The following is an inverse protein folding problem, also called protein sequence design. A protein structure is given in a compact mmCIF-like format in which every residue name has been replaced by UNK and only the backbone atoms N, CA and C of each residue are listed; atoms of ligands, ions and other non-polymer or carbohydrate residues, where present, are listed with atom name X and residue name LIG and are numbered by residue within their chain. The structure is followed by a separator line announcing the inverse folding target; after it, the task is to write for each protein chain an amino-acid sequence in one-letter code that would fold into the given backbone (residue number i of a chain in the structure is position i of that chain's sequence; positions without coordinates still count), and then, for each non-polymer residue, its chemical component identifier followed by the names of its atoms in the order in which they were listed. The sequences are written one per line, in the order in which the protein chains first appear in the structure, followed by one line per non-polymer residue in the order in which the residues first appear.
data_IF_717835482750
#
_entry.id   IF_717835482750
#
_cell.length_a   1.000
_cell.length_b   1.000
_cell.length_c   1.000
_cell.angle_alpha   90.00
_cell.angle_beta   90.00
_cell.angle_gamma   90.00
#
_symmetry.space_group_name_H-M   'P 1'
#
loop_
_entity.id
_entity.type
_entity.pdbx_description
1 polymer ?
#
# COMPACT_ATOMS: atom_id res chain seq x y z
N UNK A 1 -11.00 4.57 0.75
CA UNK A 1 -9.41 3.83 1.01
C UNK A 1 -10.08 2.45 1.31
N UNK A 2 -9.49 1.12 0.86
CA UNK A 2 -9.02 0.01 1.99
C UNK A 2 -7.73 -0.14 2.66
N UNK A 3 -8.12 0.34 4.12
CA UNK A 3 -7.17 0.46 4.98
C UNK A 3 -7.35 -0.62 6.27
N UNK A 4 -7.26 -1.69 5.45
CA UNK A 4 -7.16 -2.76 6.19
C UNK A 4 -6.19 -4.20 5.28
N UNK A 5 -5.04 -4.30 6.43
CA UNK A 5 -4.49 -5.57 5.90
C UNK A 5 -5.17 -6.34 4.43
N UNK A 6 -3.93 -5.71 3.33
CA UNK A 6 -4.25 -6.44 1.75
C UNK A 6 -3.64 -8.21 1.75
N UNK A 7 -3.97 -9.05 3.07
CA UNK A 7 -3.75 -9.96 3.06
C UNK A 7 -5.28 -10.77 2.81
N UNK A 8 -5.75 -11.37 2.15
CA UNK A 8 -6.84 -11.51 1.90
C UNK A 8 -7.62 -12.51 3.08
N UNK A 9 -8.70 -12.59 3.35
CA UNK A 9 -9.66 -13.40 4.34
C UNK A 9 -8.52 -14.65 4.76
N UNK A 10 -8.28 -15.00 6.00
CA UNK A 10 -7.53 -15.98 6.56
C UNK A 10 -8.39 -17.67 5.74
N UNK A 11 -9.53 -17.67 5.81
CA UNK A 11 -10.11 -19.22 5.35
C UNK A 11 -9.90 -19.27 4.03
N UNK A 12 -10.12 -18.08 3.04
CA UNK A 12 -10.35 -17.63 1.75
C UNK A 12 -8.38 -18.68 1.55
N UNK A 13 -7.06 -17.93 2.47
CA UNK A 13 -5.95 -17.95 2.01
C UNK A 13 -6.03 -19.69 2.23
N UNK A 14 -6.53 -20.04 3.76
CA UNK A 14 -5.80 -21.52 3.81
C UNK A 14 -6.92 -22.02 2.88
N UNK A 15 -7.88 -21.93 1.98
CA UNK A 15 -8.81 -22.84 1.30
C UNK A 15 -7.86 -23.03 0.04
N UNK A 16 -7.09 -22.10 -0.38
CA UNK A 16 -6.37 -21.63 -1.53
C UNK A 16 -4.95 -22.46 -1.37
N UNK A 17 -4.36 -22.47 -0.42
CA UNK A 17 -3.31 -23.42 -0.18
C UNK A 17 -3.70 -24.63 -0.40
N UNK A 18 -4.45 -25.47 0.30
CA UNK A 18 -5.24 -26.27 0.27
C UNK A 18 -5.54 -26.91 -1.25
N UNK A 19 -6.15 -26.40 -1.69
CA UNK A 19 -6.51 -26.62 -3.54
C UNK A 19 -5.26 -26.81 -3.85
N UNK A 20 -4.00 -25.91 -3.81
CA UNK A 20 -3.09 -25.63 -4.64
C UNK A 20 -1.94 -27.32 -4.22
N UNK A 21 -1.62 -26.94 -3.03
CA UNK A 21 -1.33 -28.38 -2.52
C UNK A 21 -1.89 -29.79 -2.71
N UNK A 22 -3.53 -30.51 -3.23
CA UNK A 22 -4.07 -31.35 -3.61
C UNK A 22 -3.78 -31.35 -5.30
N UNK A 23 -3.66 -30.18 -5.85
CA UNK A 23 -3.59 -30.76 -7.38
C UNK A 23 -5.09 -29.54 -7.83
N UNK A 24 -5.99 -29.50 -7.34
CA UNK A 24 -6.88 -28.70 -7.63
C UNK A 24 -7.00 -27.15 -8.21
N UNK A 25 -6.13 -26.77 -7.96
CA UNK A 25 -5.52 -25.40 -8.78
C UNK A 25 -3.69 -25.35 -8.94
N UNK A 26 -3.88 -24.44 -9.99
CA UNK A 26 -1.95 -23.71 -9.49
C UNK A 26 -1.68 -23.21 -8.87
N UNK A 27 -0.78 -23.17 -8.40
CA UNK A 27 0.09 -22.20 -8.22
C UNK A 27 -0.21 -21.11 -8.53
N UNK A 28 0.19 -19.83 -8.26
CA UNK A 28 0.42 -18.41 -8.61
C UNK A 28 1.45 -18.04 -9.63
N UNK A 29 1.41 -17.40 -10.82
CA UNK A 29 3.10 -17.00 -11.64
C UNK A 29 3.11 -16.74 -10.49
N UNK A 30 4.61 -16.91 -10.13
CA UNK A 30 5.75 -15.48 -9.74
C UNK A 30 5.51 -14.18 -10.29
N UNK A 31 5.41 -13.16 -9.67
CA UNK A 31 5.56 -11.88 -10.21
C UNK A 31 6.72 -11.34 -10.64
N UNK A 32 7.00 -10.94 -11.82
CA UNK A 32 8.22 -10.32 -11.96
C UNK A 32 8.93 -9.79 -10.99
N UNK A 33 10.19 -9.97 -10.70
CA UNK A 33 11.30 -9.18 -9.78
C UNK A 33 11.49 -8.03 -9.99
N UNK A 34 11.06 -7.09 -9.46
CA UNK A 34 11.51 -5.87 -9.53
C UNK A 34 12.85 -5.17 -9.71
N UNK A 35 13.17 -4.33 -10.75
CA UNK A 35 14.90 -4.20 -10.90
C UNK A 35 15.18 -3.31 -9.55
N UNK A 36 16.12 -3.93 -8.98
CA UNK A 36 17.11 -3.20 -7.73
C UNK A 36 17.18 -2.00 -7.78
N UNK A 37 17.71 -1.37 -8.79
CA UNK A 37 18.34 0.13 -8.97
C UNK A 37 16.82 1.27 -8.83
N UNK A 38 16.08 0.80 -9.89
CA UNK A 38 14.47 1.36 -9.64
C UNK A 38 14.12 1.04 -8.21
N UNK A 39 14.07 0.04 -7.72
CA UNK A 39 13.85 0.06 -6.08
C UNK A 39 14.32 1.29 -4.97
N UNK A 40 15.99 1.43 -5.56
CA UNK A 40 16.89 1.70 -4.47
C UNK A 40 16.65 3.27 -4.92
N UNK A 41 16.32 3.89 -6.56
CA UNK A 41 15.96 5.26 -6.90
C UNK A 41 14.41 5.71 -6.41
N UNK A 42 13.54 4.85 -6.32
CA UNK A 42 12.54 5.12 -6.21
C UNK A 42 12.16 5.32 -3.91
N UNK A 43 12.91 4.42 -3.33
CA UNK A 43 13.08 4.78 -1.80
C UNK A 43 14.01 6.50 -1.77
N UNK A 44 15.01 6.49 -2.48
CA UNK A 44 15.89 8.09 -2.43
C UNK A 44 14.99 9.08 -2.63
N UNK A 45 14.36 9.15 -4.07
CA UNK A 45 13.54 10.01 -4.05
C UNK A 45 12.32 9.73 -3.40
N UNK A 46 11.51 9.29 -2.71
CA UNK A 46 10.42 9.33 -2.12
C UNK A 46 11.15 10.19 -0.46
N UNK A 47 12.04 9.82 0.24
CA UNK A 47 12.64 10.59 1.12
C UNK A 47 13.04 11.81 1.12
N UNK A 48 13.64 12.32 -0.12
CA UNK A 48 14.21 13.92 -0.35
C UNK A 48 12.64 14.74 -0.61
N UNK A 49 11.79 14.02 -1.40
CA UNK A 49 10.48 14.51 -1.65
C UNK A 49 9.57 14.60 -0.93
N UNK A 50 9.58 13.91 0.33
CA UNK A 50 8.19 13.74 1.62
C UNK A 50 8.97 15.10 2.19
N UNK A 51 10.06 14.97 2.51
CA UNK A 51 10.68 16.35 3.44
C UNK A 51 10.60 17.74 3.17
N UNK A 52 10.90 17.39 1.29
CA UNK A 52 10.62 18.85 1.19
C UNK A 52 9.40 19.34 1.03
N UNK A 53 8.11 18.61 0.89
CA UNK A 53 6.79 18.64 0.98
C UNK A 53 6.18 18.94 2.38
N UNK A 54 7.20 18.53 3.25
CA UNK A 54 6.19 18.63 4.45
C UNK A 54 7.18 19.94 5.28
N UNK A 55 8.11 20.44 5.00
CA UNK A 55 9.05 21.89 4.83
C UNK A 55 7.66 22.87 4.20
N UNK A 56 7.75 22.87 2.75
CA UNK A 56 6.66 23.47 1.89
C UNK A 56 5.00 24.20 2.56
N UNK A 57 4.79 23.05 3.46
CA UNK A 57 3.38 23.07 3.95
C UNK A 57 3.21 24.06 4.85
N UNK A 58 2.68 25.06 4.69
CA UNK A 58 1.88 26.57 5.62
C UNK A 58 1.01 25.54 7.01
N UNK A 59 0.86 25.99 7.93
CA UNK A 59 0.01 25.37 8.99
C UNK A 59 -1.50 25.98 8.29
N UNK A 60 -2.14 26.77 7.50
CA UNK A 60 -3.20 26.63 7.27
C UNK A 60 -3.24 25.38 6.31
N UNK A 61 -2.44 25.20 4.91
CA UNK A 61 -2.74 23.97 4.59
C UNK A 61 -2.49 22.61 4.95
N UNK A 62 -1.13 22.55 6.65
CA UNK A 62 -1.78 21.43 6.64
C UNK A 62 -3.08 21.28 7.65
N UNK A 63 -3.41 22.19 8.03
CA UNK A 63 -5.31 22.54 9.05
C UNK A 63 -5.91 22.10 7.64
N UNK A 64 -6.01 22.61 6.29
CA UNK A 64 -7.14 22.21 5.56
C UNK A 64 -7.09 20.72 5.51
N UNK A 65 -5.51 20.04 5.20
CA UNK A 65 -5.42 18.45 4.60
C UNK A 65 -5.97 17.55 5.69
N UNK A 66 -5.59 18.51 6.91
CA UNK A 66 -5.88 17.28 7.87
C UNK A 66 -7.69 17.29 8.19
N UNK A 67 -8.66 18.59 7.82
CA UNK A 67 -9.80 18.83 7.82
C UNK A 67 -10.62 17.67 6.30
N UNK A 68 -10.08 17.75 5.60
CA UNK A 68 -10.30 17.22 4.41
C UNK A 68 -10.00 15.32 4.91
N UNK A 69 -8.85 14.45 5.26
CA UNK A 69 -8.57 14.13 5.41
C UNK A 69 -9.67 13.06 6.68
N UNK A 70 -10.03 14.13 7.71
CA UNK A 70 -11.23 13.88 8.81
C UNK A 70 -12.40 13.24 8.08
N UNK A 71 -13.10 14.56 7.43
CA UNK A 71 -14.10 14.30 6.81
C UNK A 71 -14.44 12.93 5.82
N UNK A 72 -13.04 12.77 4.82
CA UNK A 72 -13.10 11.39 3.69
C UNK A 72 -12.92 10.31 5.00
N UNK A 73 -13.02 10.20 6.14
CA UNK A 73 -12.30 9.11 7.16
C UNK A 73 -14.30 9.07 7.65
N UNK A 74 -14.92 10.09 8.61
CA UNK A 74 -16.11 10.17 8.77
C UNK A 74 -17.30 10.55 8.55
N UNK A 75 -17.01 10.80 6.78
CA UNK A 75 -18.59 10.90 6.27
C UNK A 75 -18.77 9.57 5.43
N UNK A 76 -18.99 8.68 5.96
CA UNK A 76 -19.76 7.65 6.00
C UNK A 76 -19.85 6.57 7.45
#
# INVERSE_FOLDING_TARGET
MPKRSSKGDLNEIAASVVRIATGQEAPPEPKPDKNPAAVALGRLGGAKGGKARAESLTMARRKEIARKAAESRWSR
#
